data_IF_253212282653
#
_entry.id   IF_253212282653
#
_cell.length_a   1.000
_cell.length_b   1.000
_cell.length_c   1.000
_cell.angle_alpha   90.00
_cell.angle_beta   90.00
_cell.angle_gamma   90.00
#
_symmetry.space_group_name_H-M   'P 1'
#
loop_
_entity.id
_entity.type
_entity.pdbx_description
1 polymer ?
#
# COMPACT_ATOMS: atom_id res chain seq x y z
N UNK A 1 6.50 1.45 -29.86
CA UNK A 1 6.48 2.64 -29.09
C UNK A 1 5.35 2.13 -27.89
N UNK A 2 5.64 2.79 -26.82
CA UNK A 2 5.11 2.71 -25.53
C UNK A 2 3.67 2.78 -25.58
N UNK A 3 3.09 2.35 -24.58
CA UNK A 3 1.59 2.89 -24.92
C UNK A 3 1.29 4.06 -24.07
N UNK A 4 2.14 4.85 -23.49
CA UNK A 4 2.32 6.41 -22.72
C UNK A 4 2.35 6.68 -24.34
N UNK A 5 3.87 6.65 -25.23
CA UNK A 5 3.55 7.49 -26.78
C UNK A 5 2.66 7.06 -27.64
N UNK A 6 2.10 6.06 -27.66
CA UNK A 6 0.85 6.01 -28.63
C UNK A 6 -0.30 6.71 -28.22
N UNK A 7 -1.00 7.17 -26.81
CA UNK A 7 -2.04 7.65 -26.28
C UNK A 7 -1.25 9.43 -26.81
N UNK A 8 -0.21 9.94 -25.67
CA UNK A 8 0.78 11.08 -26.27
C UNK A 8 0.50 11.56 -27.90
N UNK A 9 0.92 10.80 -29.03
CA UNK A 9 0.50 10.74 -30.30
C UNK A 9 -1.00 11.24 -30.74
N UNK A 10 -1.59 10.39 -30.14
CA UNK A 10 -3.30 10.43 -30.36
C UNK A 10 -3.91 11.59 -29.64
N UNK A 11 -3.50 12.13 -28.62
CA UNK A 11 -3.87 13.02 -27.54
C UNK A 11 -3.76 14.27 -28.13
N UNK A 12 -2.06 14.44 -28.53
CA UNK A 12 -1.65 15.84 -28.71
C UNK A 12 -1.64 17.26 -28.07
N UNK A 13 -1.47 16.53 -26.64
CA UNK A 13 -1.21 17.51 -25.61
C UNK A 13 -0.65 19.11 -26.15
N UNK A 14 -0.87 20.40 -25.57
CA UNK A 14 -0.28 21.12 -25.80
C UNK A 14 1.06 21.73 -24.95
N UNK A 15 1.49 22.76 -25.17
CA UNK A 15 2.56 22.92 -24.46
C UNK A 15 2.75 22.93 -22.35
N UNK A 16 1.44 23.21 -22.51
CA UNK A 16 0.95 22.63 -20.71
C UNK A 16 0.68 21.20 -20.39
N UNK A 17 0.90 20.80 -21.03
CA UNK A 17 0.78 18.91 -21.04
C UNK A 17 -0.66 18.76 -20.63
N UNK A 18 -1.96 19.81 -21.42
CA UNK A 18 -2.96 19.66 -21.56
C UNK A 18 -3.65 18.94 -22.82
N UNK A 19 -4.66 18.07 -23.03
CA UNK A 19 -4.86 17.29 -23.99
C UNK A 19 -6.60 17.49 -24.75
N UNK A 20 -6.88 17.11 -25.50
CA UNK A 20 -7.90 17.00 -25.77
C UNK A 20 -8.52 15.66 -25.29
N UNK A 21 -10.22 15.62 -25.19
CA UNK A 21 -10.53 14.02 -24.93
C UNK A 21 -10.32 13.23 -25.84
N UNK A 22 -10.05 12.03 -25.34
CA UNK A 22 -9.89 10.95 -26.24
C UNK A 22 -10.64 9.94 -25.79
N UNK A 23 -11.52 9.24 -26.90
CA UNK A 23 -12.47 8.42 -26.45
C UNK A 23 -12.49 6.96 -26.60
N UNK A 24 -12.31 5.79 -25.62
CA UNK A 24 -12.23 4.84 -26.05
C UNK A 24 -12.04 3.95 -27.35
N UNK A 25 -13.71 4.42 -28.27
CA UNK A 25 -13.64 3.90 -29.60
C UNK A 25 -12.99 4.34 -30.36
N UNK A 26 -11.69 5.30 -30.01
CA UNK A 26 -10.43 5.99 -30.65
C UNK A 26 -9.31 5.04 -30.56
N UNK A 27 -9.54 3.93 -29.89
CA UNK A 27 -8.67 2.91 -29.63
C UNK A 27 -8.65 1.87 -30.40
N UNK A 28 -8.40 1.84 -31.85
CA UNK A 28 -8.74 1.31 -33.15
C UNK A 28 -7.21 0.97 -34.48
N UNK A 29 -7.14 0.24 -34.91
CA UNK A 29 -5.82 0.31 -35.91
C UNK A 29 -4.93 0.09 -35.24
N UNK A 30 -3.62 0.89 -35.45
CA UNK A 30 -2.46 1.40 -34.47
C UNK A 30 -2.37 1.47 -32.88
N UNK A 31 -3.86 2.33 -32.87
CA UNK A 31 -3.82 3.29 -30.98
C UNK A 31 -4.86 1.58 -30.72
N UNK A 32 -4.76 0.26 -31.10
CA UNK A 32 -5.52 -1.03 -31.05
C UNK A 32 -4.73 -1.22 -29.40
N UNK A 33 -3.63 -1.27 -28.86
CA UNK A 33 -2.85 -1.54 -27.66
C UNK A 33 -3.30 -0.68 -26.55
N UNK A 34 -4.04 0.45 -27.15
CA UNK A 34 -5.06 1.51 -25.53
C UNK A 34 -5.89 1.14 -25.32
N UNK A 35 -6.80 -0.13 -26.12
CA UNK A 35 -7.83 -0.83 -25.20
C UNK A 35 -7.69 -0.74 -23.80
N UNK A 36 -8.76 -0.68 -22.95
CA UNK A 36 -9.01 -0.89 -21.46
C UNK A 36 -9.36 -2.05 -20.92
N UNK A 37 -8.03 -2.83 -20.90
CA UNK A 37 -8.57 -4.06 -19.97
C UNK A 37 -9.10 -3.22 -18.30
N UNK A 38 -9.16 -4.86 -17.51
CA UNK A 38 -9.42 -4.48 -15.94
C UNK A 38 -8.55 -3.41 -15.49
N UNK A 39 -9.10 -2.36 -14.92
CA UNK A 39 -8.40 -1.23 -13.99
C UNK A 39 -6.95 -0.71 -14.72
N UNK A 40 -7.61 -0.59 -16.62
CA UNK A 40 -6.48 0.39 -16.86
C UNK A 40 -5.00 0.43 -16.82
N UNK A 41 -4.63 -0.50 -16.92
CA UNK A 41 -2.58 -0.44 -16.50
C UNK A 41 -2.01 0.46 -16.60
N UNK A 42 -2.04 1.43 -18.26
CA UNK A 42 -1.50 1.95 -18.35
C UNK A 42 -1.59 3.32 -18.08
N UNK A 43 -2.98 3.79 -17.38
CA UNK A 43 -3.38 5.31 -17.42
C UNK A 43 -3.96 5.26 -16.05
N UNK A 44 -3.71 4.20 -15.19
CA UNK A 44 -4.11 4.39 -13.78
C UNK A 44 -3.29 5.46 -12.96
N UNK A 45 -3.41 5.86 -11.65
CA UNK A 45 -2.80 6.86 -10.85
C UNK A 45 -0.73 6.34 -10.92
N UNK A 46 -0.87 5.16 -10.49
CA UNK A 46 0.08 4.75 -10.80
C UNK A 46 1.20 4.39 -11.65
N UNK A 47 0.86 4.37 -13.12
CA UNK A 47 1.04 4.66 -14.13
C UNK A 47 2.41 5.36 -14.78
N UNK A 48 3.22 4.60 -15.91
CA UNK A 48 4.27 6.00 -16.01
C UNK A 48 3.50 6.97 -16.78
N UNK A 49 1.94 6.85 -17.33
CA UNK A 49 1.44 8.40 -18.19
C UNK A 49 1.37 9.56 -16.90
N UNK A 50 0.73 9.08 -15.33
CA UNK A 50 -0.03 9.42 -14.25
C UNK A 50 1.33 10.43 -13.59
N UNK A 51 3.17 9.84 -14.02
CA UNK A 51 3.87 9.81 -13.43
C UNK A 51 4.06 11.47 -13.91
N UNK A 52 3.82 12.07 -14.97
CA UNK A 52 4.39 12.72 -15.69
C UNK A 52 3.20 13.65 -15.81
N UNK A 53 1.88 13.37 -15.99
CA UNK A 53 0.24 14.19 -16.18
C UNK A 53 -0.45 13.98 -15.27
N UNK A 54 -1.40 14.77 -15.05
CA UNK A 54 -2.61 14.65 -14.47
C UNK A 54 -3.64 13.95 -15.37
N UNK A 55 -4.15 13.01 -15.09
CA UNK A 55 -5.33 12.04 -16.01
C UNK A 55 -6.48 12.46 -14.92
N UNK A 56 -7.82 12.67 -16.20
CA UNK A 56 -9.11 12.59 -15.98
C UNK A 56 -9.74 11.83 -17.09
N UNK A 57 -10.90 10.86 -16.39
CA UNK A 57 -11.48 10.02 -16.82
C UNK A 57 -12.84 10.63 -17.09
N UNK A 58 -13.67 10.84 -17.91
CA UNK A 58 -15.37 10.74 -18.51
C UNK A 58 -15.24 9.16 -17.91
N UNK A 59 -16.33 8.71 -17.34
CA UNK A 59 -17.24 7.62 -16.85
C UNK A 59 -18.83 7.78 -16.75
N UNK A 60 -19.63 8.93 -17.75
CA UNK A 60 -20.85 9.40 -17.72
C UNK A 60 -22.03 8.93 -18.46
N UNK A 61 -21.13 8.26 -19.79
CA UNK A 61 -21.61 7.75 -20.76
C UNK A 61 -22.25 5.95 -20.37
N UNK A 62 -21.39 5.10 -20.12
CA UNK A 62 -21.45 3.98 -19.67
C UNK A 62 -21.85 3.67 -18.57
N UNK A 63 -22.75 3.37 -18.12
CA UNK A 63 -23.55 2.89 -16.89
C UNK A 63 -22.26 1.37 -16.09
N UNK A 64 -22.07 1.99 -14.77
CA UNK A 64 -21.18 1.66 -13.83
C UNK A 64 -19.56 2.19 -14.09
N UNK A 65 -18.44 1.48 -13.94
CA UNK A 65 -17.37 2.30 -13.81
C UNK A 65 -16.27 2.08 -14.93
N UNK A 66 -16.81 2.14 -15.97
CA UNK A 66 -16.13 1.88 -17.28
C UNK A 66 -15.79 3.19 -17.71
N UNK A 67 -14.74 3.30 -18.07
CA UNK A 67 -14.27 4.53 -18.44
C UNK A 67 -14.27 4.95 -20.35
N UNK A 68 -14.99 6.02 -20.45
CA UNK A 68 -15.38 6.38 -21.83
C UNK A 68 -14.22 6.93 -22.62
N UNK A 69 -13.67 8.01 -21.86
CA UNK A 69 -12.77 9.05 -22.27
C UNK A 69 -11.72 9.20 -21.78
N UNK A 70 -10.47 9.66 -21.82
CA UNK A 70 -9.19 9.98 -21.17
C UNK A 70 -8.86 11.55 -22.01
N UNK A 71 -7.97 12.17 -20.76
CA UNK A 71 -7.47 13.18 -21.22
C UNK A 71 -7.00 13.70 -19.98
N UNK A 72 -6.00 14.51 -20.37
CA UNK A 72 -4.45 15.08 -19.93
C UNK A 72 -4.77 16.64 -19.03
N UNK A 73 -4.85 16.96 -18.07
CA UNK A 73 -5.45 17.85 -17.71
C UNK A 73 -3.79 19.14 -17.01
N UNK A 74 -2.65 18.63 -17.59
CA UNK A 74 -1.50 19.72 -17.00
C UNK A 74 -0.63 18.04 -16.43
N UNK A 75 0.82 18.73 -16.48
CA UNK A 75 1.74 17.81 -15.96
C UNK A 75 1.89 18.00 -14.32
N UNK A 76 2.07 16.88 -14.06
CA UNK A 76 2.00 15.75 -12.86
C UNK A 76 3.35 16.65 -12.01
N UNK A 77 3.02 17.32 -11.01
CA UNK A 77 4.10 17.69 -10.13
C UNK A 77 4.71 17.52 -9.18
N UNK A 78 3.36 16.14 -8.45
CA UNK A 78 3.57 15.56 -7.28
C UNK A 78 4.49 14.02 -7.58
N UNK A 79 5.12 14.56 -6.34
CA UNK A 79 6.67 13.64 -5.98
C UNK A 79 5.73 12.28 -5.54
N UNK A 80 5.58 11.24 -6.59
CA UNK A 80 4.85 10.02 -6.46
C UNK A 80 6.02 9.12 -5.62
N UNK A 81 5.50 7.87 -4.34
CA UNK A 81 5.98 7.67 -4.06
C UNK A 81 6.71 6.12 -4.54
N UNK A 82 7.96 6.00 -4.94
CA UNK A 82 8.08 4.90 -5.58
C UNK A 82 8.35 3.15 -5.13
N UNK A 83 7.26 2.75 -5.69
CA UNK A 83 6.84 1.63 -4.94
C UNK A 83 8.00 0.47 -5.17
N UNK A 84 9.10 0.55 -5.73
CA UNK A 84 10.07 -0.11 -6.47
C UNK A 84 10.71 -0.43 -5.11
N UNK A 85 10.88 -2.25 -4.83
CA UNK A 85 12.02 -2.89 -4.22
C UNK A 85 12.83 -2.96 -4.61
N UNK A 86 14.54 -3.00 -4.18
CA UNK A 86 15.81 -3.53 -4.61
C UNK A 86 15.97 -4.80 -4.74
N UNK A 87 16.37 -5.36 -5.72
CA UNK A 87 16.47 -6.70 -5.89
C UNK A 87 16.74 -7.71 -4.72
N UNK A 88 18.24 -7.59 -4.17
CA UNK A 88 18.33 -8.56 -2.72
C UNK A 88 17.64 -8.47 -1.76
N UNK A 89 16.62 -7.50 -1.35
CA UNK A 89 15.59 -7.44 -0.14
C UNK A 89 14.27 -8.32 -1.13
N UNK A 90 14.53 -8.06 -2.33
CA UNK A 90 13.42 -9.33 -2.79
C UNK A 90 13.86 -10.94 -3.06
N UNK A 91 14.90 -10.79 -2.77
CA UNK A 91 15.89 -12.55 -3.01
C UNK A 91 16.16 -12.90 -2.13
N UNK A 92 16.18 -11.85 -0.85
CA UNK A 92 16.33 -12.26 0.94
C UNK A 92 15.01 -12.80 0.90
N UNK A 93 13.12 -12.24 0.69
CA UNK A 93 12.16 -12.62 1.14
C UNK A 93 11.72 -13.52 0.32
N UNK A 94 11.97 -14.14 -0.95
CA UNK A 94 10.98 -14.73 -1.80
C UNK A 94 10.93 -15.90 -1.14
N UNK A 95 11.45 -16.80 -0.32
CA UNK A 95 11.35 -18.00 0.14
C UNK A 95 11.26 -18.06 1.58
N UNK A 96 10.50 -16.69 1.88
CA UNK A 96 10.17 -16.77 3.21
C UNK A 96 8.51 -16.63 3.45
N UNK A 97 8.37 -17.69 4.70
CA UNK A 97 6.71 -17.69 4.23
C UNK A 97 6.15 -16.26 5.03
N UNK A 98 4.61 -16.46 4.86
CA UNK A 98 3.74 -14.97 4.93
C UNK A 98 4.02 -14.93 6.35
N UNK A 99 4.09 -13.49 6.84
CA UNK A 99 4.47 -13.20 7.96
C UNK A 99 2.99 -13.11 8.64
N UNK A 100 1.89 -13.42 8.35
CA UNK A 100 0.38 -12.98 8.44
C UNK A 100 -0.12 -14.63 8.58
N UNK A 101 0.01 -15.39 7.54
CA UNK A 101 -0.68 -16.84 7.22
C UNK A 101 0.28 -18.26 7.80
N UNK A 102 1.62 -17.67 7.68
CA UNK A 102 2.92 -18.49 7.82
C UNK A 102 3.07 -20.02 6.76
N UNK A 103 2.26 -19.46 5.64
CA UNK A 103 2.23 -20.03 4.36
C UNK A 103 3.73 -19.45 2.83
N UNK A 104 3.96 -20.05 2.37
CA UNK A 104 4.41 -20.50 1.25
C UNK A 104 4.22 -21.04 0.50
N UNK A 105 3.07 -20.93 -0.71
CA UNK A 105 2.43 -21.60 -1.83
C UNK A 105 2.67 -21.17 -3.33
N UNK A 106 2.63 -22.16 -3.76
CA UNK A 106 2.37 -21.81 -5.56
C UNK A 106 1.28 -21.28 -6.38
N UNK A 107 0.53 -21.16 -5.40
CA UNK A 107 -1.43 -20.89 -6.25
C UNK A 107 -1.30 -19.32 -6.22
N UNK A 108 -2.27 -18.87 -7.25
CA UNK A 108 -1.85 -17.53 -7.46
C UNK A 108 -2.33 -16.53 -5.98
N UNK A 109 -2.87 -17.11 -5.07
CA UNK A 109 -3.58 -16.43 -3.68
C UNK A 109 -2.33 -16.63 -2.44
N UNK A 110 -1.35 -17.52 -2.72
CA UNK A 110 -0.56 -18.29 -1.93
C UNK A 110 1.15 -17.90 -2.03
N UNK A 111 1.36 -17.34 -3.38
CA UNK A 111 2.18 -16.67 -3.42
C UNK A 111 2.81 -16.22 -2.84
N UNK A 112 3.98 -15.31 -2.62
CA UNK A 112 4.45 -14.83 -1.72
C UNK A 112 5.01 -13.31 -2.82
N UNK A 113 4.77 -12.38 -2.62
CA UNK A 113 4.80 -10.86 -2.77
C UNK A 113 5.38 -10.14 -1.71
N UNK A 114 6.46 -9.53 -1.93
CA UNK A 114 7.18 -8.58 -0.92
C UNK A 114 6.75 -6.81 -0.69
N UNK A 115 5.98 -7.02 -0.02
CA UNK A 115 5.24 -5.66 0.52
C UNK A 115 6.02 -4.15 1.35
N UNK A 116 5.67 -3.54 1.17
CA UNK A 116 6.40 -2.49 2.04
C UNK A 116 5.52 -2.66 3.40
N UNK A 117 6.17 -2.25 4.67
CA UNK A 117 5.52 -2.60 6.20
C UNK A 117 4.96 -0.84 6.55
N UNK A 118 5.23 0.11 5.75
CA UNK A 118 4.78 0.95 5.92
C UNK A 118 3.46 1.25 4.76
N UNK A 119 1.97 1.03 5.26
CA UNK A 119 0.64 0.99 4.25
C UNK A 119 0.55 2.29 3.65
N UNK A 120 0.95 3.49 3.87
CA UNK A 120 0.86 4.80 3.97
C UNK A 120 1.69 4.99 2.80
N UNK A 121 2.88 4.93 2.80
CA UNK A 121 3.93 5.08 1.53
C UNK A 121 4.33 6.27 1.41
N UNK A 122 4.10 7.41 2.61
CA UNK A 122 4.86 8.63 2.61
C UNK A 122 6.47 9.07 3.06
N UNK A 123 7.32 7.71 3.60
CA UNK A 123 8.97 7.75 3.71
C UNK A 123 9.54 7.72 2.39
N UNK A 124 10.28 8.97 2.19
CA UNK A 124 10.86 9.28 1.03
C UNK A 124 12.30 8.03 1.23
N UNK A 125 13.00 7.81 2.30
CA UNK A 125 14.25 7.32 2.33
C UNK A 125 13.77 5.75 1.78
N UNK A 126 12.42 5.24 2.01
CA UNK A 126 12.30 3.71 1.85
C UNK A 126 12.03 4.10 0.80
N UNK A 127 11.34 5.20 -0.35
CA UNK A 127 10.86 5.63 -1.92
C UNK A 127 12.35 5.45 -2.41
N UNK A 128 13.03 5.87 -1.79
CA UNK A 128 14.40 6.00 -2.91
C UNK A 128 15.77 4.15 -2.58
N UNK A 129 15.47 3.53 -3.86
CA UNK A 129 15.91 2.45 -3.59
C UNK A 129 17.25 2.48 -2.84
N UNK A 130 18.49 2.94 -3.57
CA UNK A 130 19.89 3.38 -2.75
C UNK A 130 19.43 2.90 -1.07
N UNK A 131 18.67 3.49 -0.08
CA UNK A 131 18.12 3.63 1.04
C UNK A 131 17.33 2.83 1.46
N UNK A 132 16.77 2.07 1.27
CA UNK A 132 16.09 0.49 1.52
C UNK A 132 16.39 -0.39 2.19
N UNK A 133 16.06 -0.81 3.06
CA UNK A 133 16.49 -1.78 4.38
C UNK A 133 15.49 -3.05 4.28
N UNK A 134 16.36 -3.96 4.70
CA UNK A 134 15.30 -5.32 4.83
C UNK A 134 13.89 -5.36 5.49
N UNK A 135 14.17 -4.68 7.05
CA UNK A 135 13.23 -4.14 7.94
C UNK A 135 12.15 -3.27 7.76
N UNK A 136 12.29 -2.48 6.14
CA UNK A 136 10.89 -1.68 5.31
C UNK A 136 10.43 -2.58 4.71
N UNK A 137 10.68 -3.62 4.85
CA UNK A 137 9.57 -4.55 3.91
C UNK A 137 9.37 -5.81 4.46
N UNK A 138 8.05 -6.97 4.66
CA UNK A 138 7.74 -8.40 4.73
C UNK A 138 6.79 -9.18 3.77
N UNK A 139 7.27 -10.54 3.28
CA UNK A 139 6.69 -11.34 3.02
C UNK A 139 5.47 -11.55 3.12
N UNK A 140 4.65 -11.55 2.39
CA UNK A 140 3.45 -11.58 2.32
C UNK A 140 2.64 -12.26 1.02
N UNK A 141 1.74 -13.32 1.65
CA UNK A 141 0.88 -14.00 0.44
C UNK A 141 0.21 -13.07 -0.21
N UNK A 142 -0.04 -13.31 -1.69
CA UNK A 142 -1.06 -11.99 -1.99
C UNK A 142 -2.50 -12.33 -1.77
N UNK A 143 -2.97 -13.09 -0.94
CA UNK A 143 -3.71 -13.00 -0.09
C UNK A 143 -3.95 -12.03 1.03
N UNK A 144 -2.92 -12.47 1.88
CA UNK A 144 -2.74 -11.05 2.76
C UNK A 144 -2.58 -9.68 2.20
N UNK A 145 -1.61 -9.68 1.40
CA UNK A 145 -1.05 -8.60 0.67
C UNK A 145 -2.29 -7.35 0.48
N UNK A 146 -3.59 -8.15 -0.72
CA UNK A 146 -4.36 -7.43 -0.91
C UNK A 146 -5.70 -7.09 0.09
N UNK A 147 -5.36 -7.91 1.40
CA UNK A 147 -6.08 -7.61 2.81
C UNK A 147 -5.54 -6.55 3.39
N UNK A 148 -4.56 -6.60 3.72
CA UNK A 148 -3.66 -5.67 4.20
C UNK A 148 -3.62 -3.87 2.98
N UNK A 149 -3.62 -4.27 1.63
CA UNK A 149 -3.90 -3.09 1.30
C UNK A 149 -5.40 -2.27 1.10
N UNK A 150 -6.69 -3.20 1.47
CA UNK A 150 -8.30 -2.71 1.98
C UNK A 150 -7.43 -2.00 3.49
N UNK A 151 -7.00 -2.53 4.53
CA UNK A 151 -7.12 -1.93 5.97
C UNK A 151 -6.14 -0.88 6.10
N UNK A 152 -5.52 -0.63 5.29
CA UNK A 152 -4.57 0.49 5.37
C UNK A 152 -5.14 1.62 4.43
N UNK A 153 -5.78 1.18 3.14
CA UNK A 153 -6.96 2.24 2.24
C UNK A 153 -7.76 3.23 3.36
N UNK A 154 -8.59 1.86 4.15
CA UNK A 154 -9.81 2.41 5.26
C UNK A 154 -8.99 3.61 6.58
N UNK A 155 -7.62 3.09 6.78
CA UNK A 155 -6.93 3.93 7.61
C UNK A 155 -6.63 4.97 7.31
N UNK A 156 -6.21 5.48 5.85
CA UNK A 156 -6.00 6.63 5.23
C UNK A 156 -7.00 7.63 5.31
N UNK A 157 -8.23 6.79 4.82
CA UNK A 157 -9.64 7.58 4.68
C UNK A 157 -9.92 8.18 6.26
N UNK A 158 -10.08 7.23 7.12
CA UNK A 158 -10.33 7.73 8.48
C UNK A 158 -9.71 8.19 9.04
N UNK A 159 -8.10 8.11 9.33
CA UNK A 159 -7.04 8.64 10.08
C UNK A 159 -7.38 7.42 11.99
N UNK A 160 -7.87 6.59 11.25
CA UNK A 160 -8.04 5.35 12.85
C UNK A 160 -7.39 3.93 12.24
N UNK A 161 -6.47 4.15 12.75
CA UNK A 161 -5.65 3.20 12.76
C UNK A 161 -6.56 1.68 12.90
N UNK A 162 -5.96 -0.08 12.18
CA UNK A 162 -6.60 -0.49 12.37
C UNK A 162 -6.77 -2.10 13.62
N UNK A 163 -7.31 -2.11 14.38
CA UNK A 163 -7.56 -2.56 15.99
C UNK A 163 -6.95 -4.07 15.76
N UNK A 164 -6.52 -4.42 16.22
CA UNK A 164 -5.52 -6.06 15.67
C UNK A 164 -6.54 -7.48 16.56
N UNK A 165 -7.47 -6.30 17.65
CA UNK A 165 -8.22 -7.34 18.20
C UNK A 165 -9.42 -7.77 17.29
N UNK A 166 -9.49 -7.58 15.87
CA UNK A 166 -10.23 -8.00 15.39
C UNK A 166 -10.03 -9.32 14.57
N UNK A 167 -8.52 -9.94 14.86
CA UNK A 167 -8.31 -11.01 14.63
C UNK A 167 -8.20 -11.87 15.99
N UNK A 168 -9.08 -12.87 16.52
CA UNK A 168 -9.67 -13.18 17.78
C UNK A 168 -8.28 -14.00 18.04
N UNK A 169 -8.32 -13.88 19.83
CA UNK A 169 -6.59 -14.10 20.47
C UNK A 169 -5.63 -13.48 20.50
N UNK A 170 -6.02 -11.98 19.60
CA UNK A 170 -4.81 -10.61 19.64
C UNK A 170 -5.29 -10.05 21.46
N UNK A 171 -3.78 -9.97 22.35
CA UNK A 171 -4.37 -9.08 23.76
C UNK A 171 -3.99 -7.98 23.43
N UNK A 172 -3.88 -7.43 22.57
CA UNK A 172 -3.90 -5.95 21.90
C UNK A 172 -4.30 -5.03 20.96
N UNK A 173 -4.68 -3.81 20.91
CA UNK A 173 -5.09 -3.20 19.54
C UNK A 173 -4.10 -3.02 18.58
N UNK A 174 -3.27 -2.68 19.53
CA UNK A 174 -1.63 -2.08 19.12
C UNK A 174 -0.32 -2.44 19.75
N UNK A 175 0.58 -2.64 19.23
CA UNK A 175 1.98 -2.72 20.06
C UNK A 175 2.37 -1.50 20.69
N UNK A 176 2.18 -0.08 20.10
CA UNK A 176 2.63 1.01 19.99
C UNK A 176 1.68 1.90 19.89
N UNK A 177 1.64 3.00 20.61
CA UNK A 177 0.49 4.72 20.10
C UNK A 177 -1.24 3.66 20.01
N UNK A 178 -2.02 4.43 19.91
CA UNK A 178 -3.77 4.18 20.01
C UNK A 178 -4.05 3.90 18.73
N UNK A 179 -5.52 4.40 18.64
CA UNK A 179 -6.25 4.25 17.45
C UNK A 179 -6.17 5.25 16.56
N UNK A 180 -5.78 6.40 16.82
CA UNK A 180 -5.27 7.92 15.71
C UNK A 180 -4.43 7.86 15.08
N UNK A 181 -4.54 8.03 14.40
CA UNK A 181 -3.29 7.93 13.32
C UNK A 181 -2.27 9.52 13.59
N UNK A 182 -1.38 9.45 14.02
CA UNK A 182 -0.37 10.74 14.24
C UNK A 182 1.27 10.55 12.96
N UNK A 183 0.85 11.96 12.04
CA UNK A 183 2.82 11.51 10.93
C UNK A 183 3.93 10.68 12.04
N UNK A 184 3.72 11.68 13.43
CA UNK A 184 5.25 11.05 14.21
C UNK A 184 5.50 9.71 14.71
N UNK A 185 4.21 8.80 14.65
CA UNK A 185 4.02 7.26 14.86
C UNK A 185 4.43 6.69 13.70
N UNK A 186 3.35 7.66 12.98
CA UNK A 186 3.25 6.87 11.11
C UNK A 186 1.84 5.59 11.60
N UNK A 187 2.59 4.51 10.95
CA UNK A 187 2.07 3.24 10.97
C UNK A 187 2.45 2.20 12.06
N UNK A 188 4.09 2.45 12.61
CA UNK A 188 4.71 1.82 13.93
C UNK A 188 3.69 1.55 15.18
N UNK A 189 3.67 0.27 15.38
CA UNK A 189 2.41 -0.23 16.07
C UNK A 189 1.50 -0.96 16.00
N UNK A 190 1.35 -0.91 14.58
CA UNK A 190 -0.16 -1.79 13.54
C UNK A 190 0.72 -3.20 13.86
N UNK A 191 -0.44 -3.72 13.61
CA UNK A 191 -0.52 -5.56 13.57
C UNK A 191 -0.32 -5.45 12.16
N UNK A 192 -0.78 -4.46 10.62
CA UNK A 192 -0.42 -4.49 9.63
C UNK A 192 1.02 -3.85 8.98
N UNK A 193 1.43 -3.54 10.07
CA UNK A 193 2.76 -2.62 9.64
C UNK A 193 3.85 -3.99 10.09
N UNK A 194 4.14 -4.53 10.94
CA UNK A 194 4.74 -5.58 11.15
C UNK A 194 4.21 -6.77 12.37
N UNK A 195 3.58 -7.76 12.02
CA UNK A 195 3.33 -8.68 12.70
C UNK A 195 3.91 -9.47 13.27
N UNK A 196 5.16 -9.70 13.51
CA UNK A 196 6.15 -9.88 13.99
C UNK A 196 6.70 -9.57 14.77
N UNK A 197 6.61 -8.25 15.30
CA UNK A 197 7.02 -7.11 16.13
C UNK A 197 5.77 -7.42 16.77
N UNK A 198 4.76 -7.15 16.40
CA UNK A 198 3.41 -7.25 17.23
C UNK A 198 3.25 -8.27 18.27
N UNK A 199 3.50 -9.61 17.38
CA UNK A 199 3.71 -10.55 18.68
C UNK A 199 4.42 -10.59 19.45
N UNK A 200 6.29 -10.31 19.27
CA UNK A 200 7.16 -9.96 20.54
C UNK A 200 6.66 -8.86 21.18
N UNK A 201 6.34 -7.81 20.97
CA UNK A 201 6.19 -6.70 21.95
C UNK A 201 4.59 -7.38 22.79
N UNK A 202 3.61 -7.64 22.29
CA UNK A 202 2.33 -8.27 23.14
C UNK A 202 3.18 -9.11 24.18
N UNK A 203 4.29 -10.07 23.68
CA UNK A 203 4.40 -11.15 24.47
C UNK A 203 5.52 -10.37 25.95
N UNK A 204 6.10 -9.56 25.42
CA UNK A 204 6.58 -8.25 26.19
C UNK A 204 5.83 -7.96 27.36
N UNK A 205 4.96 -7.53 26.59
CA UNK A 205 3.79 -6.58 27.21
C UNK A 205 3.04 -7.24 28.43
N UNK A 206 2.63 -8.42 28.07
CA UNK A 206 2.17 -9.29 28.78
C UNK A 206 2.86 -10.01 30.03
N UNK A 207 4.37 -9.82 30.02
CA UNK A 207 5.15 -10.49 30.39
C UNK A 207 5.20 -9.17 31.76
N UNK A 208 5.03 -8.09 31.47
CA UNK A 208 5.56 -6.72 32.45
C UNK A 208 4.26 -6.42 33.33
N UNK A 209 2.81 -6.58 32.53
CA UNK A 209 1.43 -6.84 32.97
C UNK A 209 1.40 -7.92 34.45
N UNK A 210 1.86 -8.92 34.19
CA UNK A 210 2.26 -9.79 35.06
C UNK A 210 2.97 -9.80 36.38
N UNK A 211 3.99 -9.25 36.02
CA UNK A 211 5.32 -8.62 37.03
C UNK A 211 4.46 -7.27 37.54
N UNK A 212 3.80 -6.77 37.38
CA UNK A 212 3.30 -5.71 37.52
C UNK A 212 2.45 -5.98 38.85
N UNK A 213 1.30 -6.72 38.42
CA UNK A 213 0.66 -7.58 39.21
C UNK A 213 1.21 -8.20 40.34
N UNK A 214 2.07 -8.98 40.06
CA UNK A 214 2.42 -9.95 41.38
C UNK A 214 3.17 -8.83 42.06
N UNK A 215 4.29 -7.75 41.97
CA UNK A 215 4.50 -6.71 42.30
C UNK A 215 3.82 -5.94 43.50
N UNK A 216 2.77 -5.83 42.79
CA UNK A 216 1.72 -5.15 43.39
C UNK A 216 0.86 -6.26 44.43
N UNK A 217 0.62 -6.97 44.37
CA UNK A 217 0.55 -8.17 45.30
C UNK A 217 1.10 -8.69 46.64
N UNK A 218 2.17 -8.02 46.42
CA UNK A 218 3.49 -8.64 47.18
C UNK A 218 3.82 -7.44 48.25
N UNK A 219 3.96 -6.57 47.67
CA UNK A 219 4.07 -5.18 47.91
C UNK A 219 2.98 -3.99 47.70
N UNK A 220 1.61 -4.35 48.46
CA UNK A 220 0.96 -3.57 48.72
C UNK A 220 1.46 -1.96 49.02
N UNK A 221 0.83 -0.92 48.52
CA UNK A 221 1.49 0.49 48.68
C UNK A 221 0.49 1.11 50.12
N UNK A 222 1.86 1.12 51.25
CA UNK A 222 0.95 1.40 52.73
C UNK A 222 0.20 2.69 52.08
N UNK A 223 -0.99 2.78 52.64
CA UNK A 223 -1.67 3.92 52.71
C UNK A 223 -1.15 4.38 53.81
N UNK A 224 -0.69 6.03 53.20
CA UNK A 224 -0.27 7.03 54.47
C UNK A 224 -1.27 8.24 54.13
#
# INVERSE_FOLDING_TARGET
MTKTELFLELAKPDSNGVSRWVSVNEFIGKYKALQLGNGGSWCRASSSLAKTYTIEFDKTKTRGNSIDAIRLTGFNNSNTFNQSIRKEIKDFYKNKNCVMLGINGNSINTKIEIDHKDGRKDNDRVSNIKTQRLEDFQPLSKAANDAKRQICKRCKETNLRWNAKNLKGNPYSFYEGDEHYTQELGCVGCYQFDPVEYRKSSVIKISKEVTDNILKKLYPEEEI
#
